data_IF_456516341269
#
_entry.id   IF_456516341269
#
_cell.length_a   1.000
_cell.length_b   1.000
_cell.length_c   1.000
_cell.angle_alpha   90.00
_cell.angle_beta   90.00
_cell.angle_gamma   90.00
#
_symmetry.space_group_name_H-M   'P 1'
#
loop_
_entity.id
_entity.type
_entity.pdbx_description
1 polymer ?
#
# COMPACT_ATOMS: atom_id res chain seq x y z
N UNK A 1 -39.90 1.42 -19.39
CA UNK A 1 -38.01 1.67 -18.74
C UNK A 1 -37.64 1.02 -18.40
N UNK A 2 -37.34 0.14 -19.22
CA UNK A 2 -36.14 -1.43 -18.88
C UNK A 2 -35.02 -0.71 -18.53
N UNK A 3 -35.21 -1.33 -17.10
CA UNK A 3 -33.78 -0.56 -16.19
C UNK A 3 -32.65 -1.58 -16.70
N UNK A 4 -31.54 -0.96 -17.35
CA UNK A 4 -30.67 -1.98 -18.30
C UNK A 4 -29.13 -1.87 -17.08
N UNK A 5 -29.04 -3.08 -16.25
CA UNK A 5 -28.43 -4.36 -15.57
C UNK A 5 -27.51 -4.16 -15.63
N UNK A 6 -26.99 -4.14 -16.90
CA UNK A 6 -25.83 -4.75 -17.45
C UNK A 6 -23.90 -3.39 -17.06
N UNK A 7 -24.53 -2.18 -16.66
CA UNK A 7 -23.43 -1.53 -16.47
C UNK A 7 -22.65 -1.72 -14.89
N UNK A 8 -23.93 -1.91 -14.06
CA UNK A 8 -24.13 -2.60 -12.38
C UNK A 8 -23.07 -3.74 -12.40
N UNK A 9 -23.75 -4.54 -12.60
CA UNK A 9 -22.90 -5.94 -12.88
C UNK A 9 -21.28 -6.27 -13.15
N UNK A 10 -20.96 -5.04 -14.50
CA UNK A 10 -19.00 -5.17 -14.58
C UNK A 10 -19.22 -4.21 -13.17
N UNK A 11 -19.64 -3.33 -12.93
CA UNK A 11 -18.76 -2.11 -11.88
C UNK A 11 -18.70 -3.48 -10.26
N UNK A 12 -19.62 -3.89 -10.31
CA UNK A 12 -19.76 -5.05 -9.11
C UNK A 12 -18.72 -5.82 -9.32
N UNK A 13 -18.52 -6.84 -10.36
CA UNK A 13 -17.54 -7.56 -10.49
C UNK A 13 -16.49 -7.04 -10.66
N UNK A 14 -15.95 -5.55 -10.76
CA UNK A 14 -14.47 -5.00 -10.68
C UNK A 14 -14.42 -4.76 -8.90
N UNK A 15 -15.62 -4.28 -8.08
CA UNK A 15 -15.63 -3.78 -7.07
C UNK A 15 -15.59 -5.23 -6.41
N UNK A 16 -16.08 -6.19 -6.15
CA UNK A 16 -15.97 -7.53 -5.59
C UNK A 16 -15.07 -7.75 -4.84
N UNK A 17 -14.02 -8.14 -6.00
CA UNK A 17 -12.41 -8.43 -5.80
C UNK A 17 -11.75 -7.56 -4.78
N UNK A 18 -11.85 -6.33 -4.99
CA UNK A 18 -11.47 -5.03 -4.37
C UNK A 18 -11.81 -5.48 -2.81
N UNK A 19 -12.69 -5.32 -2.70
CA UNK A 19 -13.76 -5.61 -1.60
C UNK A 19 -13.17 -6.63 -0.82
N UNK A 20 -12.64 -8.03 -0.85
CA UNK A 20 -12.39 -8.77 -1.09
C UNK A 20 -11.17 -8.73 -0.42
N UNK A 21 -10.17 -8.12 -0.98
CA UNK A 21 -9.15 -8.08 -0.99
C UNK A 21 -8.78 -7.13 0.62
N UNK A 22 -9.54 -6.20 0.35
CA UNK A 22 -9.88 -5.15 1.68
C UNK A 22 -9.98 -5.45 2.98
N UNK A 23 -11.58 -6.49 2.76
CA UNK A 23 -11.41 -7.06 3.98
C UNK A 23 -10.37 -8.62 4.47
N UNK A 24 -9.84 -8.90 3.60
CA UNK A 24 -8.90 -10.11 3.76
C UNK A 24 -7.79 -9.11 4.86
N UNK A 25 -7.38 -7.79 4.27
CA UNK A 25 -6.46 -6.88 4.89
C UNK A 25 -6.82 -6.72 6.80
N UNK A 26 -7.84 -6.53 6.90
CA UNK A 26 -8.59 -5.33 7.38
C UNK A 26 -8.62 -6.51 8.70
N UNK A 27 -9.40 -8.10 7.96
CA UNK A 27 -9.59 -9.52 9.51
C UNK A 27 -7.90 -9.27 9.86
N UNK A 28 -6.96 -9.54 8.60
CA UNK A 28 -5.43 -10.00 9.02
C UNK A 28 -4.87 -8.78 10.37
N UNK A 29 -5.41 -7.76 9.99
CA UNK A 29 -4.67 -6.35 11.12
C UNK A 29 -5.22 -6.42 12.32
N UNK A 30 -6.84 -6.98 12.43
CA UNK A 30 -7.78 -7.65 13.45
C UNK A 30 -7.21 -8.47 14.13
N UNK A 31 -6.48 -9.91 13.68
CA UNK A 31 -5.89 -10.74 14.19
C UNK A 31 -4.86 -10.24 14.76
N UNK A 32 -3.61 -9.46 14.01
CA UNK A 32 -2.59 -9.48 14.37
C UNK A 32 -2.93 -8.70 16.37
N UNK A 33 -3.47 -7.74 15.93
CA UNK A 33 -3.85 -6.91 17.47
C UNK A 33 -4.54 -7.57 18.11
N UNK A 34 -5.50 -8.49 17.65
CA UNK A 34 -5.60 -9.85 18.89
C UNK A 34 -4.82 -10.18 19.33
N UNK A 35 -4.16 -10.70 18.41
CA UNK A 35 -2.37 -12.05 19.26
C UNK A 35 -1.55 -11.01 20.20
N UNK A 36 -1.52 -9.36 19.94
CA UNK A 36 -1.11 -8.74 20.97
C UNK A 36 -1.83 -8.92 22.29
N UNK A 37 -3.26 -8.74 21.90
CA UNK A 37 -3.85 -8.88 23.30
C UNK A 37 -4.06 -10.10 24.39
N UNK A 38 -3.15 -10.99 24.06
CA UNK A 38 -2.32 -12.35 24.71
C UNK A 38 -1.25 -11.45 25.50
N UNK A 39 -0.44 -10.94 24.88
CA UNK A 39 0.74 -10.29 25.65
C UNK A 39 0.55 -8.79 26.59
N UNK A 40 -0.96 -8.70 27.02
CA UNK A 40 -1.36 -7.26 28.18
C UNK A 40 -1.74 -6.33 26.98
N UNK A 41 -2.41 -5.66 27.85
CA UNK A 41 -2.96 -4.18 27.47
C UNK A 41 -1.71 -3.33 27.21
N UNK A 42 -0.65 -3.12 27.37
CA UNK A 42 0.41 -1.78 27.72
C UNK A 42 0.73 -2.47 25.86
N UNK A 43 0.48 -3.98 25.40
CA UNK A 43 1.28 -4.31 24.65
C UNK A 43 0.26 -4.26 23.07
N UNK A 44 -1.01 -4.12 23.56
CA UNK A 44 -1.89 -3.57 22.54
C UNK A 44 -2.28 -2.47 22.47
N UNK A 45 -1.82 -1.52 23.11
CA UNK A 45 -1.58 -0.07 22.97
C UNK A 45 -0.73 0.27 22.42
N UNK A 46 0.75 -0.36 22.62
CA UNK A 46 1.77 -0.04 21.85
C UNK A 46 2.30 -0.10 20.15
N UNK A 47 1.02 -1.58 20.08
CA UNK A 47 1.24 -1.84 18.76
C UNK A 47 0.41 -1.14 18.08
N UNK A 48 -0.83 -0.69 18.95
CA UNK A 48 -1.99 -0.48 18.44
C UNK A 48 -1.47 1.72 17.99
N UNK A 49 -0.80 1.86 18.56
CA UNK A 49 0.08 3.66 18.31
C UNK A 49 0.80 3.71 17.51
N UNK A 50 2.35 2.56 17.41
CA UNK A 50 3.07 2.95 16.28
C UNK A 50 2.35 1.93 14.81
N UNK A 51 1.38 0.87 15.06
CA UNK A 51 0.40 0.91 13.50
C UNK A 51 -0.40 2.17 13.21
N UNK A 52 -0.75 2.84 13.70
CA UNK A 52 -1.44 3.78 13.76
C UNK A 52 -0.50 5.23 13.46
N UNK A 53 0.40 5.02 13.05
CA UNK A 53 1.69 6.46 13.30
C UNK A 53 1.81 5.74 11.51
N UNK A 54 2.35 4.51 11.62
CA UNK A 54 2.92 4.05 10.45
C UNK A 54 1.40 4.24 9.14
N UNK A 55 0.50 3.73 9.36
CA UNK A 55 -0.52 4.02 8.27
C UNK A 55 -0.68 5.25 8.34
N UNK A 56 -0.98 6.25 8.92
CA UNK A 56 -0.89 7.65 8.73
C UNK A 56 -0.12 8.29 7.72
N UNK A 57 1.61 8.09 8.28
CA UNK A 57 2.53 8.63 7.34
C UNK A 57 2.42 7.97 5.98
N UNK A 58 2.01 6.70 6.07
CA UNK A 58 2.60 5.81 4.54
C UNK A 58 1.02 6.29 3.97
N UNK A 59 -0.06 6.54 4.41
CA UNK A 59 -1.36 7.08 3.60
C UNK A 59 -0.52 8.70 3.18
N UNK A 60 -0.15 8.90 3.56
CA UNK A 60 0.63 10.70 3.10
C UNK A 60 1.40 10.29 2.26
N UNK A 61 2.30 9.52 1.99
CA UNK A 61 3.53 9.41 1.12
C UNK A 61 2.88 8.71 0.13
N UNK A 62 2.02 7.62 0.26
CA UNK A 62 1.17 7.12 -1.21
C UNK A 62 0.27 8.35 -1.81
N UNK A 63 -0.18 9.29 -1.22
CA UNK A 63 -1.05 10.44 -1.87
C UNK A 63 0.11 10.94 -2.82
N UNK A 64 1.15 11.39 -2.47
CA UNK A 64 2.32 11.64 -3.78
C UNK A 64 2.36 11.09 -4.56
N UNK A 65 2.30 9.87 -4.85
CA UNK A 65 2.83 8.90 -5.92
C UNK A 65 1.20 8.07 -6.84
N UNK A 66 0.14 8.41 -5.96
CA UNK A 66 -0.91 8.43 -6.58
C UNK A 66 -1.43 8.70 -8.39
N UNK A 67 -0.89 9.67 -8.40
CA UNK A 67 -1.34 10.52 -9.81
C UNK A 67 -0.25 9.68 -10.97
N UNK A 68 0.45 9.33 -11.00
CA UNK A 68 1.62 8.50 -11.89
C UNK A 68 0.48 7.55 -12.53
N UNK A 69 -0.41 6.89 -12.36
CA UNK A 69 -1.10 5.83 -12.51
C UNK A 69 -1.96 6.74 -13.72
N UNK A 70 -2.78 8.33 -13.44
CA UNK A 70 -3.28 8.28 -14.38
C UNK A 70 -2.25 9.24 -15.63
N UNK A 71 -1.14 9.70 -15.33
CA UNK A 71 -0.05 9.91 -16.11
C UNK A 71 0.47 8.86 -17.37
N UNK A 72 0.54 7.73 -16.65
CA UNK A 72 0.70 6.76 -17.61
C UNK A 72 -0.55 6.04 -18.47
N UNK A 73 -1.68 6.27 -17.70
CA UNK A 73 -3.27 5.83 -18.50
C UNK A 73 -3.06 6.94 -19.67
N UNK A 74 -3.03 8.49 -19.38
CA UNK A 74 -2.98 9.10 -20.25
C UNK A 74 -1.79 8.79 -21.74
N UNK A 75 -0.75 8.74 -21.55
CA UNK A 75 0.74 8.44 -22.41
C UNK A 75 -0.05 7.02 -23.19
N UNK A 76 -0.13 6.33 -22.63
CA UNK A 76 -0.94 4.94 -23.20
C UNK A 76 -1.96 5.32 -24.12
N UNK A 77 -3.19 5.75 -24.10
CA UNK A 77 -4.22 6.29 -24.33
C UNK A 77 -3.95 6.80 -25.94
N UNK A 78 -2.91 8.05 -25.77
CA UNK A 78 -2.45 8.83 -26.10
C UNK A 78 -2.01 7.98 -27.53
N UNK A 79 -1.52 6.99 -27.00
CA UNK A 79 -0.52 5.82 -28.84
C UNK A 79 -1.36 5.45 -28.96
N UNK A 80 -2.39 4.90 -28.30
CA UNK A 80 -3.42 3.90 -28.64
C UNK A 80 -4.18 4.74 -29.79
N UNK A 81 -4.68 6.15 -29.77
CA UNK A 81 -4.90 7.12 -30.68
C UNK A 81 -4.46 7.45 -31.73
N UNK A 82 -3.15 7.06 -31.84
CA UNK A 82 -1.80 7.54 -33.15
C UNK A 82 -1.67 6.24 -33.82
N UNK A 83 -2.05 4.92 -33.12
CA UNK A 83 -1.54 3.66 -33.74
C UNK A 83 -2.84 3.05 -34.44
N UNK A 84 -3.97 3.23 -33.56
CA UNK A 84 -5.17 2.28 -33.79
C UNK A 84 -4.87 1.14 -33.15
N UNK A 85 -3.59 0.56 -32.36
CA UNK A 85 -3.78 -0.68 -32.14
C UNK A 85 -3.47 -0.42 -30.61
N UNK A 86 -3.73 -1.39 -29.89
CA UNK A 86 -3.70 -1.58 -28.31
C UNK A 86 -1.54 -1.49 -28.13
N UNK A 87 -0.73 -1.74 -28.65
CA UNK A 87 0.15 -1.47 -29.10
C UNK A 87 1.43 -0.27 -28.89
N UNK A 88 2.41 0.24 -27.64
CA UNK A 88 3.10 1.63 -27.52
C UNK A 88 3.71 1.65 -28.43
N UNK A 89 3.98 3.14 -28.99
CA UNK A 89 4.53 3.62 -29.93
C UNK A 89 5.84 3.92 -29.16
N UNK A 90 6.95 3.71 -29.79
CA UNK A 90 8.04 4.39 -29.01
C UNK A 90 8.49 5.33 -28.05
N UNK A 91 7.52 6.60 -28.64
CA UNK A 91 7.14 7.58 -28.24
C UNK A 91 6.56 7.56 -26.89
N UNK A 92 5.78 6.95 -26.39
CA UNK A 92 4.91 6.82 -25.53
C UNK A 92 5.62 5.45 -24.65
N UNK A 93 5.88 4.35 -25.05
CA UNK A 93 7.11 3.97 -24.48
C UNK A 93 8.44 4.76 -23.39
N UNK A 94 9.11 5.58 -24.10
CA UNK A 94 10.31 6.35 -23.41
C UNK A 94 9.67 7.10 -22.34
N UNK A 95 8.00 7.82 -23.13
CA UNK A 95 7.23 8.89 -21.74
C UNK A 95 6.71 8.22 -20.67
N UNK A 96 6.83 6.69 -21.02
CA UNK A 96 6.28 5.82 -19.45
C UNK A 96 7.00 5.66 -18.87
N UNK A 97 8.43 5.14 -18.84
CA UNK A 97 9.50 4.51 -18.62
C UNK A 97 9.80 6.31 -17.84
N UNK A 98 9.81 7.37 -18.74
CA UNK A 98 10.05 8.72 -17.59
C UNK A 98 9.42 9.09 -16.15
N UNK A 99 8.23 8.69 -16.51
CA UNK A 99 6.86 8.77 -15.26
C UNK A 99 7.26 7.32 -14.26
N UNK A 100 7.79 6.72 -14.54
CA UNK A 100 7.93 4.96 -13.86
C UNK A 100 9.06 5.74 -12.89
N UNK A 101 10.32 6.08 -13.84
CA UNK A 101 11.94 6.51 -13.16
C UNK A 101 11.15 7.47 -11.82
N UNK A 102 10.59 8.39 -12.88
CA UNK A 102 10.30 9.94 -11.92
C UNK A 102 10.01 9.24 -10.31
N UNK A 103 8.62 8.84 -10.66
CA UNK A 103 7.64 8.01 -9.29
C UNK A 103 8.78 7.12 -8.90
N UNK A 104 9.49 6.25 -9.27
CA UNK A 104 10.45 5.43 -7.95
C UNK A 104 10.93 6.66 -7.14
N UNK A 105 12.05 7.41 -7.99
CA UNK A 105 12.77 8.08 -7.00
C UNK A 105 11.84 9.54 -6.18
N UNK A 106 10.77 9.53 -6.30
CA UNK A 106 9.86 10.37 -5.37
C UNK A 106 9.12 9.73 -4.34
N UNK A 107 8.90 8.48 -4.90
CA UNK A 107 9.02 7.27 -3.96
C UNK A 107 9.92 7.17 -2.67
N UNK A 108 10.90 6.79 -3.35
CA UNK A 108 12.57 6.92 -2.30
C UNK A 108 12.58 7.99 -1.26
N UNK A 109 12.40 8.58 -1.72
CA UNK A 109 12.46 10.30 -1.26
C UNK A 109 11.43 10.90 -0.07
N UNK A 110 10.47 10.34 -0.40
CA UNK A 110 9.46 10.75 0.44
C UNK A 110 9.13 9.36 1.55
N UNK A 111 9.52 7.91 0.94
CA UNK A 111 9.32 7.24 1.87
C UNK A 111 10.62 7.02 2.94
N UNK A 112 11.86 7.31 2.36
CA UNK A 112 12.54 7.58 3.48
C UNK A 112 12.75 8.94 4.38
N UNK A 113 11.86 10.03 3.85
CA UNK A 113 11.72 11.20 4.29
C UNK A 113 10.26 10.93 5.60
N UNK A 114 9.72 10.04 5.05
CA UNK A 114 8.09 9.41 5.92
C UNK A 114 9.07 8.35 6.93
N UNK A 115 10.26 7.50 6.89
CA UNK A 115 10.55 6.86 7.54
C UNK A 115 11.20 7.73 8.81
N UNK A 116 12.37 8.72 8.26
CA UNK A 116 12.78 9.68 9.63
C UNK A 116 11.85 10.07 10.73
N UNK A 117 10.92 10.87 9.97
CA UNK A 117 9.13 11.42 10.75
C UNK A 117 8.76 10.29 11.72
N UNK A 118 8.60 8.96 11.14
CA UNK A 118 8.08 8.27 12.07
C UNK A 118 8.94 7.73 13.14
N UNK A 119 9.69 7.50 13.31
CA UNK A 119 11.36 7.47 13.88
C UNK A 119 11.19 8.54 14.66
N UNK A 120 11.26 9.97 14.40
CA UNK A 120 11.10 11.05 15.07
C UNK A 120 9.67 11.24 16.04
N UNK A 121 8.79 11.17 15.08
CA UNK A 121 7.65 10.78 15.70
C UNK A 121 7.64 9.81 17.01
N UNK A 122 8.05 8.83 16.71
CA UNK A 122 8.29 7.60 18.32
C UNK A 122 9.20 7.97 19.06
N UNK A 123 9.59 8.98 19.18
CA UNK A 123 10.53 9.66 20.08
C UNK A 123 9.79 11.08 20.46
N UNK A 124 9.02 11.61 19.31
CA UNK A 124 8.42 12.86 20.13
C UNK A 124 7.07 12.45 21.53
N UNK A 125 6.78 11.64 21.17
CA UNK A 125 5.68 10.90 22.06
C UNK A 125 6.03 10.89 23.76
N UNK A 126 6.98 10.65 23.99
CA UNK A 126 7.78 11.06 24.92
C UNK A 126 6.79 12.34 26.11
N UNK A 127 7.15 13.46 24.86
CA UNK A 127 6.43 14.17 25.43
C UNK A 127 5.57 15.10 25.53
N UNK A 128 4.65 14.28 24.33
CA UNK A 128 3.10 14.36 24.58
C UNK A 128 2.76 13.48 26.05
N UNK A 129 2.91 13.20 27.05
CA UNK A 129 2.07 12.25 27.76
C UNK A 129 1.97 11.50 28.19
N UNK A 130 2.63 10.24 27.04
CA UNK A 130 2.15 8.68 26.87
C UNK A 130 3.29 8.14 27.66
N UNK A 131 2.10 6.61 28.48
CA UNK A 131 2.79 6.08 29.20
C UNK A 131 4.20 5.55 28.93
N UNK A 132 5.35 5.84 29.68
CA UNK A 132 6.65 4.96 28.99
C UNK A 132 6.81 3.90 29.16
N UNK A 133 5.78 2.95 29.35
CA UNK A 133 6.19 0.99 29.45
C UNK A 133 5.26 1.36 28.08
N UNK A 134 4.52 1.98 27.49
CA UNK A 134 3.95 1.71 26.07
C UNK A 134 4.58 2.16 25.23
N UNK A 135 5.72 3.15 25.43
CA UNK A 135 6.71 3.71 24.98
C UNK A 135 7.78 2.80 24.56
N UNK A 136 8.17 2.32 25.36
CA UNK A 136 8.94 1.04 25.61
C UNK A 136 8.93 0.19 24.95
N UNK A 137 7.41 -0.18 24.60
CA UNK A 137 6.86 -1.90 23.44
C UNK A 137 7.22 -0.92 22.32
N UNK A 138 6.64 0.05 22.06
CA UNK A 138 5.89 0.58 20.68
C UNK A 138 7.46 1.30 19.82
N UNK A 139 8.14 1.54 20.82
CA UNK A 139 9.81 2.14 20.15
C UNK A 139 10.09 0.98 19.33
N UNK A 140 10.61 0.09 19.41
CA UNK A 140 11.25 -1.13 18.51
C UNK A 140 10.43 -1.46 17.54
N UNK A 141 8.73 -1.63 17.66
CA UNK A 141 8.11 -1.81 16.20
C UNK A 141 8.09 -1.06 15.67
N UNK A 142 8.24 0.67 16.00
CA UNK A 142 8.19 1.37 15.30
C UNK A 142 9.38 1.52 14.04
N UNK A 143 10.18 1.39 14.61
CA UNK A 143 12.24 1.15 14.30
C UNK A 143 12.35 -0.07 12.90
N UNK A 144 11.17 -1.33 13.39
CA UNK A 144 10.90 -1.96 12.90
C UNK A 144 10.22 -2.04 11.22
N UNK A 145 9.05 -1.39 11.72
CA UNK A 145 8.31 -0.43 10.62
C UNK A 145 8.71 0.31 9.83
N UNK A 146 9.72 1.30 10.22
CA UNK A 146 9.85 2.27 9.64
C UNK A 146 10.91 2.11 7.73
N UNK A 147 11.81 1.10 7.65
CA UNK A 147 12.44 0.74 6.40
C UNK A 147 11.16 0.08 5.66
N UNK A 148 10.60 -0.71 6.21
CA UNK A 148 9.24 -1.36 5.87
C UNK A 148 8.84 -0.33 4.44
N UNK A 149 8.49 1.21 4.85
CA UNK A 149 8.30 2.15 3.91
C UNK A 149 8.34 2.59 2.33
N UNK A 150 10.09 1.81 2.32
CA UNK A 150 9.77 2.21 1.04
C UNK A 150 9.99 1.03 0.05
N UNK A 151 10.25 -0.26 0.22
CA UNK A 151 9.31 -1.42 -0.56
C UNK A 151 7.98 -0.93 -0.65
N UNK A 152 7.48 -0.76 0.02
CA UNK A 152 5.97 -0.54 0.04
C UNK A 152 5.55 0.07 -0.80
N UNK A 153 6.13 1.66 -0.42
CA UNK A 153 5.76 2.56 -2.03
C UNK A 153 6.58 2.23 -2.88
N UNK A 154 7.29 1.74 -3.54
CA UNK A 154 7.67 1.51 -4.49
C UNK A 154 6.56 0.20 -5.15
N UNK A 155 6.45 -0.58 -4.37
CA UNK A 155 5.22 -1.76 -4.50
C UNK A 155 3.60 -0.92 -4.83
N UNK A 156 3.20 0.37 -4.12
CA UNK A 156 2.72 0.93 -5.09
C UNK A 156 2.45 1.99 -6.37
N UNK A 157 3.77 2.18 -6.88
CA UNK A 157 4.30 2.70 -7.76
C UNK A 157 3.72 1.82 -8.65
N UNK A 158 4.64 0.28 -8.76
CA UNK A 158 4.35 -0.66 -9.63
C UNK A 158 2.74 -1.48 -9.92
N UNK A 159 2.16 -1.04 -8.54
CA UNK A 159 0.42 -0.72 -8.81
C UNK A 159 -0.37 0.41 -9.76
N UNK A 160 0.07 1.15 -9.56
CA UNK A 160 -0.27 2.14 -10.40
C UNK A 160 -0.13 2.46 -11.84
N UNK A 161 1.41 1.83 -11.85
CA UNK A 161 1.90 1.72 -13.34
C UNK A 161 1.29 0.66 -14.02
N UNK A 162 0.51 -0.68 -13.27
CA UNK A 162 -0.11 -1.67 -13.93
C UNK A 162 -1.53 -1.32 -14.00
N UNK A 163 -1.86 -0.42 -13.23
CA UNK A 163 -3.30 -0.05 -13.34
C UNK A 163 -3.43 0.74 -14.47
N UNK A 164 -2.80 2.17 -15.09
CA UNK A 164 -2.57 2.98 -15.68
C UNK A 164 -2.26 1.94 -17.14
N UNK A 165 -1.30 1.12 -17.40
CA UNK A 165 -1.13 -0.24 -18.28
C UNK A 165 -2.51 -0.82 -18.74
N UNK A 166 -3.50 -0.90 -17.98
CA UNK A 166 -4.69 -1.66 -18.29
C UNK A 166 -4.61 -3.33 -17.74
N UNK A 167 -3.47 -3.78 -17.24
CA UNK A 167 -3.04 -4.97 -16.72
C UNK A 167 -3.64 -5.55 -15.24
N UNK A 168 -4.80 -4.53 -14.58
CA UNK A 168 -5.35 -4.99 -13.30
C UNK A 168 -5.45 -6.61 -13.25
N UNK A 169 -5.59 -7.37 -14.23
CA UNK A 169 -5.80 -9.24 -13.75
C UNK A 169 -4.30 -9.56 -13.38
N UNK A 170 -3.19 -9.35 -13.98
CA UNK A 170 -1.88 -9.51 -13.36
C UNK A 170 -1.97 -9.26 -11.60
N UNK A 171 -2.26 -7.97 -11.67
CA UNK A 171 -2.03 -7.61 -10.37
C UNK A 171 -2.79 -8.27 -9.30
N UNK A 172 -3.88 -8.92 -9.47
CA UNK A 172 -5.05 -9.36 -8.72
C UNK A 172 -4.38 -10.99 -8.45
N UNK A 173 -3.33 -11.08 -9.43
CA UNK A 173 -2.47 -12.28 -9.06
C UNK A 173 -1.49 -12.19 -8.11
N UNK A 174 -0.57 -11.49 -8.08
CA UNK A 174 0.55 -10.95 -7.52
C UNK A 174 -0.04 -10.84 -6.31
N UNK A 175 -1.57 -9.97 -5.82
CA UNK A 175 -1.70 -9.64 -4.33
C UNK A 175 -2.35 -10.79 -3.78
N UNK A 176 -3.19 -11.86 -4.82
CA UNK A 176 -3.53 -13.01 -4.06
C UNK A 176 -2.40 -13.95 -3.69
N UNK A 177 -1.56 -13.82 -4.03
CA UNK A 177 0.10 -14.49 -3.93
C UNK A 177 0.56 -14.03 -2.53
N UNK A 178 0.43 -12.43 -2.53
CA UNK A 178 0.92 -11.62 -1.68
C UNK A 178 0.69 -11.93 0.00
N UNK A 179 -0.85 -12.12 -0.50
CA UNK A 179 -2.08 -12.32 0.86
C UNK A 179 -1.44 -14.02 1.30
N UNK A 180 -1.26 -14.98 0.38
CA UNK A 180 -0.95 -16.53 1.14
C UNK A 180 0.18 -16.62 1.03
N UNK A 181 1.25 -15.88 0.99
CA UNK A 181 2.24 -16.12 1.61
C UNK A 181 2.63 -15.13 3.06
N UNK A 182 2.50 -14.12 2.84
CA UNK A 182 1.68 -13.32 4.30
C UNK A 182 1.29 -14.19 5.27
N UNK A 183 -0.11 -14.80 5.14
CA UNK A 183 -1.05 -15.90 6.04
C UNK A 183 0.25 -17.03 6.41
N UNK A 184 1.09 -17.36 5.45
CA UNK A 184 1.88 -18.61 5.29
C UNK A 184 2.66 -18.69 6.40
N UNK A 185 3.26 -16.90 6.54
CA UNK A 185 4.81 -16.48 7.06
C UNK A 185 3.86 -16.23 8.62
N UNK A 186 2.92 -15.43 9.13
CA UNK A 186 2.24 -15.18 9.95
C UNK A 186 2.05 -16.52 10.94
N UNK A 187 1.49 -17.59 10.01
CA UNK A 187 1.39 -19.20 11.24
C UNK A 187 2.76 -19.72 11.27
N UNK A 188 3.87 -19.35 10.32
CA UNK A 188 4.60 -20.05 11.02
C UNK A 188 5.49 -19.25 11.83
N UNK A 189 5.57 -18.00 12.11
CA UNK A 189 6.33 -17.45 13.28
C UNK A 189 5.43 -17.07 14.68
N UNK A 190 4.19 -17.63 14.63
CA UNK A 190 2.86 -17.34 15.96
C UNK A 190 2.90 -18.81 16.35
N UNK A 191 3.06 -19.88 15.60
CA UNK A 191 2.82 -21.52 15.92
C UNK A 191 4.32 -22.14 15.69
N UNK A 192 5.30 -21.56 15.29
CA UNK A 192 6.36 -22.57 14.87
C UNK A 192 7.69 -22.05 15.68
#
# INVERSE_FOLDING_TARGET
>A
MTFRWHPYRAILALAAPIAGIQLAQVTLTTVDLAMMGFLGVAAVAAGGLALLLYNQLRTMCVGMVTGVGNLIAAAAGRSEKRTGSGELDPAARTEIHGYLRAALFVATVTSVGGALALVALGYALRWMGQDTAVLELARPIIWTLAPGLVPMLWLNVLRQFAAGMRRAGSLLRVTLWSVGVNALLDTLFVFG
#
